data_IF_471592187724
#
_entry.id   IF_471592187724
#
_cell.length_a   1.000
_cell.length_b   1.000
_cell.length_c   1.000
_cell.angle_alpha   90.00
_cell.angle_beta   90.00
_cell.angle_gamma   90.00
#
_symmetry.space_group_name_H-M   'P 1'
#
loop_
_entity.id
_entity.type
_entity.pdbx_description
1 polymer ?
#
# COMPACT_ATOMS: atom_id res chain seq x y z
N UNK A 1 -10.25 -4.28 -27.67
CA UNK A 1 -10.69 -5.05 -26.00
C UNK A 1 -10.80 -4.50 -24.99
N UNK A 2 -11.98 -4.96 -23.65
CA UNK A 2 -12.28 -4.49 -22.93
C UNK A 2 -11.74 -4.34 -21.78
N UNK A 3 -10.03 -5.32 -21.46
CA UNK A 3 -9.75 -5.43 -20.80
C UNK A 3 -8.47 -3.84 -20.53
N UNK A 4 -8.26 -3.16 -21.53
CA UNK A 4 -7.54 -1.93 -21.40
C UNK A 4 -8.05 -1.19 -20.14
N UNK A 5 -9.48 -1.22 -19.97
CA UNK A 5 -10.40 -0.29 -19.14
C UNK A 5 -10.06 -0.46 -17.74
N UNK A 6 -9.76 -1.72 -17.42
CA UNK A 6 -9.48 -2.82 -16.20
C UNK A 6 -8.17 -2.42 -15.52
N UNK A 7 -7.28 -2.11 -15.83
CA UNK A 7 -6.07 -1.40 -15.50
C UNK A 7 -6.08 -0.60 -14.26
N UNK A 8 -6.84 0.85 -14.60
CA UNK A 8 -6.52 1.55 -13.54
C UNK A 8 -7.82 0.87 -12.60
N UNK A 9 -8.66 0.20 -12.13
CA UNK A 9 -9.76 -0.52 -11.56
C UNK A 9 -8.62 -1.55 -10.62
N UNK A 10 -7.81 -1.97 -11.64
CA UNK A 10 -6.75 -3.16 -10.87
C UNK A 10 -5.48 -2.43 -9.97
N UNK A 11 -5.49 -0.87 -10.26
CA UNK A 11 -4.15 -0.39 -9.54
C UNK A 11 -4.88 0.01 -8.39
N UNK A 12 -5.86 0.85 -8.19
CA UNK A 12 -7.02 1.36 -7.33
C UNK A 12 -7.17 -0.16 -6.12
N UNK A 13 -7.42 -1.42 -6.68
CA UNK A 13 -7.65 -2.10 -5.93
C UNK A 13 -6.66 -2.84 -4.92
N UNK A 14 -5.24 -3.03 -5.86
CA UNK A 14 -3.71 -3.08 -5.39
C UNK A 14 -3.72 -2.00 -4.31
N UNK A 15 -3.52 -0.78 -4.60
CA UNK A 15 -3.48 0.30 -3.59
C UNK A 15 -4.15 0.00 -2.41
N UNK A 16 -5.51 -0.15 -2.69
CA UNK A 16 -5.70 -0.17 -1.41
C UNK A 16 -5.97 -1.43 -0.35
N UNK A 17 -5.56 -2.21 -1.28
CA UNK A 17 -4.82 -3.71 -0.27
C UNK A 17 -3.67 -3.22 0.41
N UNK A 18 -2.45 -2.70 -0.33
CA UNK A 18 -1.45 -2.46 0.22
C UNK A 18 -1.58 -1.45 1.32
N UNK A 19 -2.66 -0.32 1.28
CA UNK A 19 -2.94 0.12 2.34
C UNK A 19 -3.30 -0.11 3.65
N UNK A 20 -3.89 -0.82 3.06
CA UNK A 20 -4.99 -1.88 4.49
C UNK A 20 -3.56 -2.85 5.05
N UNK A 21 -3.47 -3.25 4.11
CA UNK A 21 -1.87 -4.24 5.12
C UNK A 21 -0.67 -3.19 5.32
N UNK A 22 -0.82 -2.46 5.37
CA UNK A 22 0.23 -1.06 5.48
C UNK A 22 -0.01 -0.74 6.99
N UNK A 23 -1.46 -0.19 7.37
CA UNK A 23 -1.55 0.11 8.09
C UNK A 23 -1.87 -1.44 9.31
N UNK A 24 -2.49 -2.07 9.15
CA UNK A 24 -2.33 -3.44 9.95
C UNK A 24 -0.96 -3.53 10.20
N UNK A 25 0.10 -3.72 9.96
CA UNK A 25 1.23 -3.67 10.11
C UNK A 25 1.75 -2.64 10.96
N UNK A 26 1.47 -1.64 11.16
CA UNK A 26 1.72 -0.20 11.42
C UNK A 26 1.21 -0.50 13.20
N UNK A 27 -0.04 -0.84 13.05
CA UNK A 27 -1.07 -1.44 14.13
C UNK A 27 -0.52 -2.09 15.26
N UNK A 28 0.19 -4.00 14.57
CA UNK A 28 0.62 -4.74 15.05
C UNK A 28 2.01 -4.19 15.68
N UNK A 29 3.10 -2.80 14.88
CA UNK A 29 4.09 -3.23 14.93
C UNK A 29 4.48 -1.57 14.91
N UNK A 30 3.52 -1.01 16.35
CA UNK A 30 3.65 0.57 15.98
C UNK A 30 4.86 1.13 16.93
N UNK A 31 6.34 0.42 17.08
CA UNK A 31 7.57 1.03 17.86
C UNK A 31 8.37 0.51 17.30
N UNK A 32 8.06 0.16 16.07
CA UNK A 32 9.47 -0.41 15.23
C UNK A 32 10.15 1.37 14.72
N UNK A 33 11.41 1.14 15.05
CA UNK A 33 12.65 2.25 14.55
C UNK A 33 12.96 1.82 14.06
N UNK A 34 12.76 2.53 12.08
CA UNK A 34 13.80 2.42 10.68
C UNK A 34 15.11 3.28 10.78
N UNK A 35 15.99 2.42 10.42
CA UNK A 35 17.30 3.12 10.39
C UNK A 35 17.31 4.13 9.15
N UNK A 36 15.70 3.31 8.00
CA UNK A 36 15.85 3.98 6.59
C UNK A 36 15.88 5.52 7.10
N UNK A 37 16.58 6.16 6.12
CA UNK A 37 16.24 7.68 6.29
C UNK A 37 14.89 8.28 5.76
N UNK A 38 14.35 9.19 6.16
CA UNK A 38 12.93 10.33 5.13
C UNK A 38 13.71 10.89 4.59
N UNK A 39 12.84 11.03 3.34
CA UNK A 39 13.83 11.51 2.44
C UNK A 39 12.37 12.28 1.91
N UNK A 40 12.41 13.78 2.35
CA UNK A 40 10.95 14.66 2.12
C UNK A 40 11.48 15.31 0.68
#
# INVERSE_FOLDING_TARGET
CVGIRATPIAEAMVALVLMDHALRHRAQNGDVVCETPKIC
#
